data_IF_413409220372
#
_entry.id   IF_413409220372
#
_cell.length_a   1.000
_cell.length_b   1.000
_cell.length_c   1.000
_cell.angle_alpha   90.00
_cell.angle_beta   90.00
_cell.angle_gamma   90.00
#
_symmetry.space_group_name_H-M   'P 1'
#
loop_
_entity.id
_entity.type
_entity.pdbx_description
1 polymer ?
#
# COMPACT_ATOMS: atom_id res chain seq x y z
N UNK A 1 7.66 3.13 -28.84
CA UNK A 1 7.62 3.31 -27.35
C UNK A 1 6.17 2.63 -26.78
N UNK A 2 6.23 1.67 -26.40
CA UNK A 2 5.18 0.45 -26.08
C UNK A 2 4.76 0.81 -24.47
N UNK A 3 3.51 0.85 -23.93
CA UNK A 3 2.76 0.79 -22.59
C UNK A 3 3.60 -0.43 -22.09
N UNK A 4 4.21 -0.22 -20.60
CA UNK A 4 4.89 -1.17 -19.92
C UNK A 4 5.87 -1.51 -20.60
N UNK A 5 6.78 -0.98 -21.42
CA UNK A 5 7.98 -1.00 -22.07
C UNK A 5 8.84 -0.45 -20.94
N UNK A 6 8.59 0.41 -20.27
CA UNK A 6 9.86 1.19 -19.22
C UNK A 6 9.16 1.00 -17.82
N UNK A 7 10.46 0.86 -16.72
CA UNK A 7 10.08 0.30 -15.12
C UNK A 7 8.99 1.44 -14.58
N UNK A 8 9.20 2.50 -15.12
CA UNK A 8 7.77 3.87 -14.38
C UNK A 8 6.88 3.46 -14.89
N UNK A 9 6.32 3.06 -15.47
CA UNK A 9 4.91 2.60 -16.29
C UNK A 9 3.91 1.52 -15.20
N UNK A 10 4.94 1.17 -14.03
CA UNK A 10 4.35 0.25 -12.77
C UNK A 10 4.61 0.91 -11.73
N UNK A 11 5.32 2.05 -11.71
CA UNK A 11 5.33 2.65 -10.53
C UNK A 11 3.78 3.54 -10.14
N UNK A 12 3.92 3.03 -8.78
CA UNK A 12 2.59 3.64 -7.74
C UNK A 12 2.30 5.26 -7.86
N UNK A 13 1.37 5.21 -8.70
CA UNK A 13 0.38 6.70 -8.51
C UNK A 13 -0.46 7.25 -7.51
N UNK A 14 0.15 8.15 -6.56
CA UNK A 14 -0.10 8.88 -5.41
C UNK A 14 -1.52 9.87 -5.55
N UNK A 15 -0.92 10.80 -6.51
CA UNK A 15 -1.86 12.09 -6.92
C UNK A 15 -1.78 12.19 -8.47
N UNK A 16 -2.79 12.99 -8.87
CA UNK A 16 -2.72 13.55 -10.34
C UNK A 16 -3.36 14.92 -10.12
N UNK A 17 -2.38 15.81 -10.76
CA UNK A 17 -2.85 17.41 -11.14
C UNK A 17 -2.58 17.91 -12.62
N UNK A 18 -3.51 18.55 -12.89
CA UNK A 18 -3.40 19.42 -14.11
C UNK A 18 -3.28 20.66 -14.18
N UNK A 19 -2.00 20.76 -14.97
CA UNK A 19 -1.25 22.06 -14.94
C UNK A 19 -1.48 22.43 -16.75
N UNK A 20 -1.53 23.91 -16.16
CA UNK A 20 -1.85 24.66 -17.47
C UNK A 20 -0.48 24.84 -18.27
N UNK A 21 -0.49 24.95 -19.95
CA UNK A 21 0.99 25.15 -20.51
C UNK A 21 0.45 26.63 -21.21
N UNK A 22 1.22 27.45 -21.26
CA UNK A 22 0.26 28.71 -21.65
C UNK A 22 0.95 28.94 -22.82
N UNK A 23 2.00 27.65 -23.34
CA UNK A 23 2.42 28.46 -24.81
C UNK A 23 1.85 27.51 -26.06
N UNK A 24 1.09 25.97 -25.36
CA UNK A 24 0.34 25.28 -26.25
C UNK A 24 -1.20 25.55 -25.96
N UNK A 25 -1.56 26.05 -24.69
CA UNK A 25 -3.16 26.25 -24.67
C UNK A 25 -3.81 25.18 -24.40
N UNK A 26 -3.24 24.71 -23.96
CA UNK A 26 -3.60 23.50 -23.65
C UNK A 26 -3.49 22.65 -21.98
N UNK A 27 -4.17 22.28 -21.12
CA UNK A 27 -3.95 21.26 -20.05
C UNK A 27 -3.29 20.10 -20.03
N UNK A 28 -2.09 20.17 -19.38
CA UNK A 28 -1.74 18.48 -19.50
C UNK A 28 -1.78 17.78 -17.79
N UNK A 29 -1.89 16.56 -17.42
CA UNK A 29 -2.21 16.11 -16.62
C UNK A 29 -0.22 15.68 -16.20
N UNK A 30 0.04 16.12 -14.57
CA UNK A 30 0.90 15.12 -14.13
C UNK A 30 0.18 14.57 -12.78
N UNK A 31 1.63 13.94 -12.62
CA UNK A 31 1.30 12.64 -11.73
C UNK A 31 2.34 12.44 -10.94
N UNK A 32 2.00 12.41 -9.79
CA UNK A 32 2.97 12.05 -8.26
C UNK A 32 3.02 10.72 -8.21
N UNK A 33 4.14 10.37 -8.60
CA UNK A 33 4.30 9.11 -8.52
C UNK A 33 5.71 8.56 -7.75
N UNK A 34 5.59 7.29 -6.95
CA UNK A 34 6.93 6.81 -6.57
C UNK A 34 7.92 6.02 -6.80
N UNK A 35 8.69 7.16 -7.48
CA UNK A 35 10.03 6.41 -8.31
C UNK A 35 11.00 5.48 -7.97
N UNK A 36 11.27 6.08 -6.64
CA UNK A 36 12.24 4.98 -5.59
C UNK A 36 11.40 5.19 -4.03
N UNK A 37 11.62 4.09 -3.58
CA UNK A 37 11.47 4.06 -2.39
C UNK A 37 11.21 5.50 -1.22
N UNK A 38 10.25 5.73 -0.94
CA UNK A 38 10.19 7.44 0.09
C UNK A 38 10.49 8.26 -0.87
N UNK A 39 10.68 8.31 -2.33
CA UNK A 39 11.06 10.17 -3.19
C UNK A 39 9.88 9.73 -3.77
N UNK A 40 8.61 10.28 -3.85
CA UNK A 40 7.83 10.15 -4.50
C UNK A 40 8.36 11.61 -5.80
N UNK A 41 7.80 12.38 -6.64
CA UNK A 41 8.35 12.87 -7.77
C UNK A 41 7.12 13.48 -8.63
N UNK A 42 6.88 14.22 -9.17
CA UNK A 42 5.80 15.16 -10.07
C UNK A 42 6.60 14.86 -11.33
N UNK A 43 5.84 14.07 -12.35
CA UNK A 43 6.01 14.19 -13.74
C UNK A 43 4.98 14.24 -14.93
N UNK A 44 5.07 14.04 -15.81
CA UNK A 44 4.20 13.81 -17.03
C UNK A 44 2.96 12.80 -16.50
N UNK A 45 1.67 12.70 -16.74
CA UNK A 45 0.90 11.76 -16.68
C UNK A 45 1.39 11.27 -18.40
N UNK A 46 1.36 9.72 -18.28
CA UNK A 46 1.11 8.72 -19.46
C UNK A 46 -0.16 8.09 -19.44
N UNK A 47 -0.28 8.03 -20.71
CA UNK A 47 -1.79 6.94 -20.77
C UNK A 47 -0.99 6.30 -22.14
N UNK A 48 -2.03 4.60 -22.13
CA UNK A 48 -2.15 3.94 -22.99
C UNK A 48 -2.87 4.97 -24.11
N UNK A 49 -2.37 4.74 -25.28
CA UNK A 49 -3.07 4.87 -26.50
C UNK A 49 -3.85 3.55 -27.72
N UNK A 50 -4.60 4.01 -28.23
CA UNK A 50 -5.41 2.91 -28.76
C UNK A 50 -4.60 1.81 -29.84
N UNK A 51 -3.26 2.14 -30.17
CA UNK A 51 -2.03 1.63 -30.91
C UNK A 51 -1.27 1.11 -30.37
N UNK A 52 -1.44 0.86 -29.01
CA UNK A 52 -0.41 0.57 -27.53
C UNK A 52 0.76 1.19 -27.62
N UNK A 53 0.80 2.16 -27.98
CA UNK A 53 1.48 3.26 -27.63
C UNK A 53 1.75 4.18 -26.59
N UNK A 54 2.38 5.27 -25.98
CA UNK A 54 1.92 5.96 -25.21
C UNK A 54 2.08 7.29 -25.45
N UNK A 55 1.25 8.08 -24.72
CA UNK A 55 0.57 9.62 -25.04
C UNK A 55 0.66 10.49 -24.07
N UNK A 56 1.26 11.60 -24.00
CA UNK A 56 0.80 12.59 -22.83
C UNK A 56 -1.00 12.99 -22.35
N UNK A 57 -0.90 12.88 -21.13
CA UNK A 57 -2.26 12.96 -21.00
C UNK A 57 -2.74 14.43 -21.19
N UNK A 58 -3.71 14.88 -21.77
CA UNK A 58 -4.00 15.95 -21.96
C UNK A 58 -5.55 16.76 -22.50
N UNK A 59 -5.49 17.94 -22.30
CA UNK A 59 -7.03 18.24 -22.38
C UNK A 59 -6.96 19.67 -22.28
N UNK A 60 -7.88 19.87 -23.44
CA UNK A 60 -8.50 21.37 -24.02
C UNK A 60 -8.75 22.52 -23.29
N UNK A 61 -9.92 22.14 -22.25
CA UNK A 61 -10.74 22.32 -21.24
C UNK A 61 -10.07 22.57 -19.94
N UNK A 62 -10.09 23.36 -19.23
CA UNK A 62 -9.98 23.42 -17.76
C UNK A 62 -10.79 22.76 -17.07
N UNK A 63 -12.48 22.93 -16.66
CA UNK A 63 -13.49 21.80 -15.79
C UNK A 63 -12.81 20.58 -16.78
N UNK A 64 -12.65 20.51 -17.65
CA UNK A 64 -12.26 18.67 -18.19
C UNK A 64 -11.41 18.08 -17.66
N UNK A 65 -10.09 18.99 -17.37
CA UNK A 65 -8.69 18.16 -16.88
C UNK A 65 -9.18 18.39 -15.13
N UNK A 66 -9.80 19.53 -14.69
CA UNK A 66 -10.33 19.16 -13.27
C UNK A 66 -11.14 17.98 -13.11
N UNK A 67 -12.32 17.82 -13.11
CA UNK A 67 -13.04 17.07 -13.76
C UNK A 67 -12.60 15.57 -13.51
N UNK A 68 -11.52 15.05 -14.63
CA UNK A 68 -10.50 13.87 -14.99
C UNK A 68 -9.47 14.00 -13.75
N UNK A 69 -9.35 15.19 -13.35
CA UNK A 69 -7.88 14.95 -12.05
C UNK A 69 -8.91 14.35 -11.05
N UNK A 70 -9.77 15.09 -10.88
CA UNK A 70 -10.84 14.38 -9.03
C UNK A 70 -11.55 13.18 -9.49
N UNK A 71 -11.63 13.03 -10.88
CA UNK A 71 -12.05 11.29 -10.53
C UNK A 71 -11.08 10.19 -10.55
N UNK A 72 -9.96 10.96 -11.00
CA UNK A 72 -8.28 10.37 -10.82
C UNK A 72 -8.03 9.47 -9.94
N UNK A 73 -8.21 10.98 -8.90
CA UNK A 73 -7.84 11.04 -7.66
C UNK A 73 -8.56 10.38 -6.45
N UNK A 74 -9.90 10.16 -6.88
CA UNK A 74 -10.68 9.81 -5.97
C UNK A 74 -10.40 8.04 -5.86
N UNK A 75 -10.19 7.25 -7.51
CA UNK A 75 -9.60 5.98 -7.52
C UNK A 75 -8.67 5.52 -6.86
N UNK A 76 -7.82 6.68 -7.32
CA UNK A 76 -5.96 6.42 -6.81
C UNK A 76 -6.26 6.39 -5.46
N UNK A 77 -6.92 7.06 -4.40
CA UNK A 77 -7.19 7.00 -3.13
C UNK A 77 -7.79 6.05 -2.60
N UNK A 78 -8.58 5.42 -3.55
CA UNK A 78 -9.46 4.17 -2.97
C UNK A 78 -8.26 2.62 -3.40
N UNK A 79 -7.77 2.56 -4.38
CA UNK A 79 -6.38 1.77 -4.94
C UNK A 79 -5.63 1.90 -3.38
N UNK A 80 -4.97 2.87 -3.06
CA UNK A 80 -4.04 3.41 -2.14
C UNK A 80 -4.65 3.05 -0.81
N UNK A 81 -5.86 2.80 -0.01
CA UNK A 81 -6.80 2.13 1.14
C UNK A 81 -6.66 1.09 0.66
N UNK A 82 -7.08 0.14 -0.24
CA UNK A 82 -6.66 -1.28 -0.91
C UNK A 82 -5.73 -1.87 -0.13
N UNK A 83 -4.62 -1.35 -0.91
CA UNK A 83 -3.01 -1.50 -0.69
C UNK A 83 -2.82 -1.89 0.96
N UNK A 84 -3.18 -0.61 1.47
CA UNK A 84 -2.53 -0.32 3.44
C UNK A 84 -3.63 -1.79 3.78
N UNK A 85 -4.74 -1.61 3.60
CA UNK A 85 -5.45 -2.87 4.38
C UNK A 85 -4.63 -4.27 3.98
N UNK A 86 -4.22 -4.50 2.67
CA UNK A 86 -3.48 -5.64 2.27
C UNK A 86 -2.42 -5.60 3.11
N UNK A 87 -1.49 -4.67 3.26
CA UNK A 87 -0.15 -4.67 3.66
C UNK A 87 -0.60 -5.06 5.87
N UNK A 88 -1.36 -4.78 5.89
CA UNK A 88 -1.97 -4.53 7.54
C UNK A 88 -2.32 -6.33 7.41
N UNK A 89 -2.86 -7.02 6.75
CA UNK A 89 -3.52 -8.01 6.65
C UNK A 89 -2.42 -9.09 6.87
N UNK A 90 -1.44 -8.63 5.98
CA UNK A 90 -0.26 -9.38 5.85
C UNK A 90 0.65 -9.31 7.16
N UNK A 91 0.82 -8.37 7.82
CA UNK A 91 1.51 -8.23 8.83
C UNK A 91 0.72 -8.78 10.39
N UNK A 92 -0.51 -8.84 10.47
CA UNK A 92 -1.09 -9.89 11.46
C UNK A 92 -1.01 -11.12 11.34
N UNK A 93 -1.22 -11.52 9.71
CA UNK A 93 -1.13 -13.23 9.57
C UNK A 93 0.62 -13.71 9.83
N UNK A 94 1.58 -12.84 9.66
CA UNK A 94 2.86 -13.22 9.97
C UNK A 94 3.19 -12.54 12.03
N UNK A 95 2.22 -12.24 12.67
CA UNK A 95 2.22 -12.11 13.95
C UNK A 95 1.00 -13.60 14.55
N UNK A 96 0.31 -13.67 13.90
CA UNK A 96 -0.28 -15.09 14.66
C UNK A 96 0.28 -16.33 14.23
N UNK A 97 0.86 -16.60 12.78
CA UNK A 97 2.25 -17.55 13.08
C UNK A 97 3.27 -17.43 14.01
N UNK A 98 3.75 -16.33 13.82
CA UNK A 98 5.03 -16.18 15.04
C UNK A 98 4.32 -16.55 16.20
N UNK A 99 3.00 -16.01 17.01
CA UNK A 99 2.19 -16.07 17.90
C UNK A 99 2.14 -17.99 18.39
N UNK A 100 1.64 -18.78 17.14
CA UNK A 100 1.53 -20.15 17.03
C UNK A 100 2.76 -20.93 17.26
N UNK A 101 4.18 -20.25 16.31
CA UNK A 101 4.96 -21.00 16.97
C UNK A 101 5.95 -20.70 17.94
N UNK A 102 5.75 -19.67 18.97
CA UNK A 102 5.77 -19.73 20.69
C UNK A 102 4.94 -20.55 21.84
N UNK A 103 3.72 -20.17 20.95
CA UNK A 103 2.80 -20.83 21.77
C UNK A 103 3.26 -22.33 22.32
N UNK A 104 3.55 -23.00 21.16
CA UNK A 104 3.66 -24.29 21.14
C UNK A 104 4.80 -24.59 21.90
N UNK A 105 5.71 -23.86 22.68
CA UNK A 105 6.98 -23.89 23.57
C UNK A 105 6.36 -23.85 25.06
N UNK A 106 5.52 -23.84 25.08
CA UNK A 106 4.49 -23.97 27.09
C UNK A 106 4.01 -24.62 27.27
N UNK A 107 3.98 -25.83 26.59
CA UNK A 107 3.45 -27.31 27.07
C UNK A 107 5.06 -27.99 27.17
N UNK A 108 6.04 -27.78 28.37
CA UNK A 108 6.26 -29.17 28.90
C UNK A 108 7.47 -28.72 30.07
N UNK A 109 6.69 -28.12 31.60
CA UNK A 109 7.56 -28.91 32.22
C UNK A 109 6.72 -28.67 33.40
N UNK A 110 6.47 -30.35 33.82
CA UNK A 110 6.27 -31.16 34.73
C UNK A 110 6.29 -30.18 36.46
N UNK A 111 5.39 -30.29 37.20
CA UNK A 111 5.53 -31.17 38.38
C UNK A 111 3.94 -31.86 38.60
N UNK A 112 4.03 -32.99 39.00
CA UNK A 112 2.82 -33.72 39.87
C UNK A 112 3.95 -34.14 41.01
N UNK A 113 3.01 -33.74 42.33
CA UNK A 113 2.75 -34.55 43.21
C UNK A 113 2.16 -34.16 44.63
N UNK A 114 0.76 -35.18 44.80
CA UNK A 114 -0.03 -35.27 45.67
C UNK A 114 1.17 -35.50 46.99
N UNK A 115 0.93 -35.60 48.48
CA UNK A 115 1.37 -35.91 49.50
C UNK A 115 2.19 -34.92 50.38
N UNK A 116 2.33 -34.13 51.39
CA UNK A 116 2.73 -34.45 52.63
C UNK A 116 1.46 -33.83 53.71
N UNK A 117 0.93 -34.98 54.28
CA UNK A 117 0.29 -34.58 55.52
C UNK A 117 0.93 -34.07 56.96
N UNK A 118 0.51 -33.21 57.70
CA UNK A 118 0.96 -33.01 59.16
C UNK A 118 0.37 -33.99 60.09
N UNK A 119 1.50 -34.80 60.38
CA UNK A 119 1.83 -35.69 61.30
C UNK A 119 1.86 -34.83 63.33
N UNK A 120 1.28 -35.30 63.66
CA UNK A 120 1.09 -34.89 65.51
C UNK A 120 2.27 -34.78 66.34
N UNK A 121 2.98 -33.98 66.68
CA UNK A 121 3.44 -34.26 68.30
C UNK A 121 2.81 -33.84 69.34
N UNK A 122 2.81 -34.94 70.53
CA UNK A 122 2.04 -34.80 71.76
C UNK A 122 3.12 -34.62 72.58
N UNK A 123 2.81 -33.61 74.04
CA UNK A 123 3.67 -33.68 75.64
C UNK A 123 4.02 -32.13 75.46
N UNK A 124 3.96 -32.08 76.91
CA UNK A 124 3.42 -32.29 78.23
C UNK A 124 2.45 -31.94 78.29
#
# INVERSE_FOLDING_TARGET
MKWGDQKRDFHPILAVWPEYRPLHNWWHMIEYAESEPHKPAWRDRRVPSPDGGVKVDIYRDQDTAVEAAATLNLRLSQALEERALEEELCCNLGDEADQAALCGFSSMTSIPSWNVAPAMSLGN
#
